data_IF_063654730916
#
_entry.id   IF_063654730916
#
_cell.length_a   1.000
_cell.length_b   1.000
_cell.length_c   1.000
_cell.angle_alpha   90.00
_cell.angle_beta   90.00
_cell.angle_gamma   90.00
#
_symmetry.space_group_name_H-M   'P 1'
#
loop_
_entity.id
_entity.type
_entity.pdbx_description
1 polymer ?
#
# COMPACT_ATOMS: atom_id res chain seq x y z
N UNK A 1 34.63 36.32 11.74
CA UNK A 1 34.09 36.01 9.95
C UNK A 1 34.82 35.21 9.45
N UNK A 2 35.85 34.97 9.06
CA UNK A 2 36.96 33.97 7.80
C UNK A 2 36.65 32.62 8.32
N UNK A 3 36.56 32.37 9.49
CA UNK A 3 36.42 30.74 10.26
C UNK A 3 35.25 30.00 9.16
N UNK A 4 33.66 31.18 9.61
CA UNK A 4 32.39 30.29 9.02
C UNK A 4 32.55 30.04 7.54
N UNK A 5 33.18 30.66 6.75
CA UNK A 5 33.66 30.80 5.44
C UNK A 5 33.79 29.52 5.08
N UNK A 6 35.30 29.42 5.47
CA UNK A 6 36.50 28.39 5.48
C UNK A 6 35.29 27.17 5.44
N UNK A 7 34.53 27.11 7.09
CA UNK A 7 33.70 25.62 7.14
C UNK A 7 32.97 25.45 6.49
N UNK A 8 31.83 26.32 5.64
CA UNK A 8 31.07 26.42 4.62
C UNK A 8 31.36 25.70 3.44
N UNK A 9 32.62 26.17 3.17
CA UNK A 9 33.51 25.92 1.61
C UNK A 9 34.15 24.15 2.25
N UNK A 10 34.54 23.66 3.46
CA UNK A 10 34.92 22.52 3.51
C UNK A 10 33.22 21.43 3.35
N UNK A 11 31.92 22.50 4.01
CA UNK A 11 31.01 20.93 4.19
C UNK A 11 30.42 21.08 2.86
N UNK A 12 30.57 22.32 1.97
CA UNK A 12 29.71 21.96 0.33
C UNK A 12 31.04 20.95 -0.50
N UNK A 13 32.49 20.75 -0.11
CA UNK A 13 33.25 20.14 -0.81
C UNK A 13 33.27 18.76 -0.51
N UNK A 14 32.80 18.19 0.95
CA UNK A 14 32.28 17.25 1.64
C UNK A 14 30.83 16.41 0.68
N UNK A 15 29.88 17.69 0.57
CA UNK A 15 28.46 17.28 -0.11
C UNK A 15 28.89 17.19 -1.86
N UNK A 16 29.54 17.50 -2.32
CA UNK A 16 29.91 17.50 -3.83
C UNK A 16 30.53 15.76 -3.93
N UNK A 17 31.54 16.16 -3.01
CA UNK A 17 32.53 14.15 -3.22
C UNK A 17 31.37 13.39 -2.61
N UNK A 18 30.07 13.26 -1.57
CA UNK A 18 29.32 12.50 -1.59
C UNK A 18 28.20 11.99 -2.62
N UNK A 19 28.11 13.35 -3.49
CA UNK A 19 27.26 13.14 -4.58
C UNK A 19 27.49 12.65 -5.91
N UNK A 20 29.02 13.08 -5.99
CA UNK A 20 29.78 12.25 -7.27
C UNK A 20 30.07 10.42 -6.73
N UNK A 21 30.32 10.52 -5.90
CA UNK A 21 30.29 8.93 -5.30
C UNK A 21 28.82 8.24 -5.67
N UNK A 22 27.58 9.09 -4.97
CA UNK A 22 26.72 8.32 -4.99
C UNK A 22 26.22 8.08 -6.12
N UNK A 23 26.46 9.32 -7.30
CA UNK A 23 26.31 9.19 -9.14
C UNK A 23 27.31 8.03 -9.77
N UNK A 24 28.15 7.85 -9.32
CA UNK A 24 28.90 6.34 -9.46
C UNK A 24 28.54 5.17 -9.21
N UNK A 25 27.70 5.06 -8.19
CA UNK A 25 27.25 3.82 -7.45
C UNK A 25 25.82 3.78 -8.52
N UNK A 26 25.22 4.78 -8.61
CA UNK A 26 23.98 5.20 -9.27
C UNK A 26 23.86 4.09 -10.93
N UNK A 27 25.22 4.67 -11.35
CA UNK A 27 26.10 3.87 -12.83
C UNK A 27 26.54 2.76 -12.56
N UNK A 28 27.12 2.48 -11.76
CA UNK A 28 27.72 0.94 -11.93
C UNK A 28 25.90 -0.03 -11.56
N UNK A 29 24.91 0.61 -10.56
CA UNK A 29 23.71 -0.31 -10.96
C UNK A 29 22.62 -0.45 -11.94
N UNK A 30 23.04 0.20 -12.88
CA UNK A 30 22.39 0.50 -13.91
C UNK A 30 21.05 1.10 -13.85
N UNK A 31 20.58 1.78 -12.89
CA UNK A 31 19.42 2.56 -12.28
C UNK A 31 19.54 3.36 -13.18
N UNK A 32 18.21 3.38 -14.38
CA UNK A 32 17.84 4.71 -14.94
C UNK A 32 17.16 5.72 -13.76
N UNK A 33 17.59 6.80 -13.73
CA UNK A 33 17.17 7.74 -12.97
C UNK A 33 16.88 8.58 -13.85
N UNK A 34 15.43 8.76 -14.50
CA UNK A 34 14.52 9.43 -14.82
C UNK A 34 13.61 10.06 -13.71
N UNK A 35 14.34 11.70 -13.31
CA UNK A 35 13.84 12.37 -12.60
C UNK A 35 12.48 13.25 -13.35
N UNK A 36 11.82 12.37 -13.97
CA UNK A 36 10.50 13.22 -14.11
C UNK A 36 9.87 13.30 -12.89
N UNK A 37 9.54 14.75 -12.79
CA UNK A 37 9.07 15.32 -11.30
C UNK A 37 7.53 14.47 -11.25
N UNK A 38 7.18 13.91 -11.15
CA UNK A 38 5.48 13.05 -11.39
C UNK A 38 5.41 11.33 -11.39
N UNK A 39 6.33 10.81 -10.99
CA UNK A 39 5.79 9.43 -11.19
C UNK A 39 6.76 8.74 -10.11
N UNK A 40 6.42 8.46 -8.94
CA UNK A 40 6.34 7.77 -8.27
C UNK A 40 5.56 6.19 -8.58
N UNK A 41 6.34 5.55 -9.83
CA UNK A 41 5.69 4.26 -10.05
C UNK A 41 6.14 2.90 -8.94
N UNK A 42 5.45 3.08 -7.90
CA UNK A 42 5.10 2.10 -7.41
C UNK A 42 4.80 0.71 -7.93
N UNK A 43 5.45 0.09 -7.54
CA UNK A 43 5.45 -1.68 -8.84
C UNK A 43 4.19 -2.39 -9.07
N UNK A 44 3.34 -1.45 -9.47
CA UNK A 44 2.01 -1.48 -9.84
C UNK A 44 2.05 -2.41 -11.53
N UNK A 45 1.45 -3.39 -11.17
CA UNK A 45 0.91 -4.05 -12.49
C UNK A 45 0.41 -3.49 -13.85
N UNK A 46 -0.04 -4.09 -15.11
CA UNK A 46 -0.36 -3.83 -15.73
C UNK A 46 -1.65 -2.97 -15.68
N UNK A 47 -2.51 -3.31 -14.77
CA UNK A 47 -3.89 -3.31 -14.11
C UNK A 47 -3.77 -1.79 -13.51
N UNK A 48 -2.83 -1.16 -13.40
CA UNK A 48 -2.24 -0.46 -11.94
C UNK A 48 -2.50 -0.76 -10.46
N UNK A 49 -2.67 -2.32 -10.00
CA UNK A 49 -2.41 -2.27 -8.65
C UNK A 49 -1.20 -2.96 -7.99
N UNK A 50 -0.71 -2.45 -6.76
CA UNK A 50 0.41 -3.14 -6.74
C UNK A 50 0.40 -4.85 -6.58
N UNK A 51 1.68 -5.19 -6.77
CA UNK A 51 2.04 -6.40 -6.56
C UNK A 51 1.77 -7.30 -5.53
N UNK A 52 1.45 -6.81 -4.01
CA UNK A 52 1.09 -7.07 -3.24
C UNK A 52 -0.64 -7.65 -3.21
N UNK A 53 -1.48 -6.59 -3.85
CA UNK A 53 -2.76 -7.04 -4.37
C UNK A 53 -3.07 -8.13 -5.10
N UNK A 54 -3.53 -8.94 -4.60
CA UNK A 54 -4.61 -10.29 -5.27
C UNK A 54 -5.04 -10.08 -6.18
N UNK A 55 -4.93 -11.28 -7.77
CA UNK A 55 -6.14 -10.64 -8.70
C UNK A 55 -7.54 -11.07 -7.71
N UNK A 56 -7.29 -11.57 -7.09
CA UNK A 56 -8.74 -12.37 -6.67
C UNK A 56 -9.49 -10.97 -5.49
N UNK A 57 -8.48 -10.74 -4.87
CA UNK A 57 -8.87 -9.37 -3.80
C UNK A 57 -9.59 -8.61 -5.01
N UNK A 58 -8.91 -7.98 -6.14
CA UNK A 58 -9.11 -7.32 -7.13
C UNK A 58 -10.62 -7.66 -7.77
N UNK A 59 -10.96 -8.74 -7.76
CA UNK A 59 -12.15 -9.12 -8.26
C UNK A 59 -13.47 -9.07 -7.56
N UNK A 60 -12.73 -9.58 -6.62
CA UNK A 60 -14.20 -9.47 -5.01
C UNK A 60 -13.88 -7.78 -4.42
N UNK A 61 -13.06 -6.81 -4.71
CA UNK A 61 -13.88 -5.20 -4.98
C UNK A 61 -14.37 -4.76 -5.81
N UNK A 62 -14.12 -5.15 -7.53
CA UNK A 62 -14.71 -5.16 -8.79
C UNK A 62 -16.18 -5.42 -8.33
N UNK A 63 -17.00 -6.30 -7.54
CA UNK A 63 -17.53 -7.07 -7.93
C UNK A 63 -18.25 -6.25 -6.54
N UNK A 64 -17.76 -6.31 -5.25
CA UNK A 64 -18.65 -4.85 -4.33
C UNK A 64 -18.97 -3.91 -4.60
N UNK A 65 -17.92 -3.16 -6.40
CA UNK A 65 -18.92 -2.25 -6.24
C UNK A 65 -19.30 -2.03 -7.44
N UNK A 66 -20.02 -3.11 -7.78
CA UNK A 66 -21.25 -3.55 -8.88
C UNK A 66 -22.26 -3.90 -7.81
N UNK A 67 -22.24 -4.22 -6.61
CA UNK A 67 -23.28 -4.51 -5.77
C UNK A 67 -24.06 -6.14 -6.20
N UNK A 68 -22.81 -6.69 -6.26
CA UNK A 68 -23.01 -8.28 -6.79
C UNK A 68 -22.16 -9.12 -5.89
N UNK A 69 -21.51 -8.47 -4.23
CA UNK A 69 -21.14 -9.58 -3.30
C UNK A 69 -22.54 -10.33 -2.36
N UNK A 70 -22.68 -11.25 -2.64
CA UNK A 70 -23.90 -11.87 -1.76
C UNK A 70 -22.56 -12.48 -0.68
N UNK A 71 -23.18 -11.18 0.72
CA UNK A 71 -22.05 -11.55 1.43
C UNK A 71 -22.65 -13.09 2.63
N UNK A 72 -22.00 -13.68 3.56
CA UNK A 72 -22.13 -15.11 3.61
C UNK A 72 -23.18 -14.51 5.34
N UNK A 73 -22.26 -13.70 5.70
CA UNK A 73 -22.79 -12.79 7.31
C UNK A 73 -23.57 -11.20 6.75
N UNK A 74 -24.62 -10.67 7.34
CA UNK A 74 -24.86 -9.17 7.64
C UNK A 74 -24.53 -8.81 8.88
N UNK A 75 -23.81 -8.18 9.60
CA UNK A 75 -23.75 -7.26 10.88
C UNK A 75 -24.60 -6.14 10.89
N UNK A 76 -25.50 -5.81 11.06
CA UNK A 76 -26.00 -4.41 11.40
C UNK A 76 -26.43 -4.07 12.82
N UNK A 77 -25.85 -2.64 13.15
CA UNK A 77 -26.70 -2.49 14.83
C UNK A 77 -27.93 -2.04 15.17
N UNK A 78 -28.72 -1.97 13.79
CA UNK A 78 -30.17 -1.66 13.65
C UNK A 78 -30.70 -3.15 13.65
N UNK A 79 -30.45 -4.19 13.91
CA UNK A 79 -31.55 -5.24 14.06
C UNK A 79 -31.39 -5.53 12.14
N UNK A 80 -30.97 -5.15 11.31
CA UNK A 80 -31.30 -5.39 9.94
C UNK A 80 -30.20 -6.58 9.63
N UNK A 81 -29.66 -6.74 9.98
CA UNK A 81 -28.45 -7.55 10.03
C UNK A 81 -28.42 -9.82 10.49
N UNK A 82 -28.09 -10.07 10.43
CA UNK A 82 -27.72 -11.65 11.19
C UNK A 82 -27.16 -11.93 12.50
N UNK A 83 -26.40 -10.26 12.79
CA UNK A 83 -26.11 -10.08 14.11
C UNK A 83 -25.76 -8.37 14.23
N UNK A 84 -25.79 -8.23 15.87
CA UNK A 84 -26.00 -7.22 16.22
C UNK A 84 -24.58 -6.29 16.51
N UNK A 85 -23.73 -7.81 16.41
CA UNK A 85 -22.37 -7.51 17.22
C UNK A 85 -20.95 -8.27 16.09
N UNK A 86 -20.08 -7.67 16.11
CA UNK A 86 -18.99 -8.30 14.95
C UNK A 86 -18.54 -9.55 15.96
N UNK A 87 -18.50 -9.44 16.96
CA UNK A 87 -18.31 -10.45 17.97
C UNK A 87 -19.23 -11.87 17.94
N UNK A 88 -20.13 -11.52 17.81
CA UNK A 88 -21.59 -12.56 17.58
C UNK A 88 -21.11 -13.67 16.70
N UNK A 89 -20.89 -12.23 15.21
CA UNK A 89 -20.57 -13.06 13.98
C UNK A 89 -19.61 -13.86 13.90
N UNK A 90 -17.96 -13.36 14.38
CA UNK A 90 -17.34 -14.62 14.64
C UNK A 90 -17.44 -15.66 15.41
N UNK A 91 -18.28 -15.41 16.30
CA UNK A 91 -18.39 -16.64 17.52
C UNK A 91 -18.84 -17.91 16.67
N UNK A 92 -20.47 -17.00 15.47
CA UNK A 92 -20.90 -18.06 14.70
C UNK A 92 -20.01 -19.09 13.38
N UNK A 93 -19.14 -18.45 13.59
CA UNK A 93 -18.80 -19.58 12.32
C UNK A 93 -17.57 -20.92 13.20
N UNK A 94 -17.76 -21.58 12.08
CA UNK A 94 -17.56 -22.53 12.26
C UNK A 94 -16.02 -22.97 12.39
N UNK A 95 -15.17 -23.45 13.13
CA UNK A 95 -14.54 -23.59 13.75
C UNK A 95 -13.21 -24.40 12.70
N UNK A 96 -13.75 -24.84 11.74
CA UNK A 96 -13.33 -25.75 10.81
C UNK A 96 -13.48 -24.87 9.33
N UNK A 97 -14.13 -23.77 9.29
CA UNK A 97 -13.76 -22.92 8.21
C UNK A 97 -12.39 -22.40 7.40
N UNK A 98 -12.10 -23.11 6.53
CA UNK A 98 -10.39 -22.85 5.90
C UNK A 98 -10.75 -22.22 4.56
N UNK A 99 -12.03 -20.98 4.33
CA UNK A 99 -12.52 -20.71 3.41
C UNK A 99 -12.04 -18.49 3.92
N UNK A 100 -12.30 -18.04 2.59
CA UNK A 100 -12.74 -16.68 3.44
C UNK A 100 -14.05 -15.95 3.84
N UNK A 101 -14.21 -15.39 4.81
CA UNK A 101 -15.76 -15.12 4.93
C UNK A 101 -15.91 -13.38 4.64
N UNK A 102 -16.44 -13.18 3.93
CA UNK A 102 -17.19 -11.41 3.83
C UNK A 102 -18.46 -11.57 4.75
N UNK A 103 -17.57 -10.40 5.74
CA UNK A 103 -18.78 -9.95 6.73
C UNK A 103 -19.36 -8.51 6.05
N UNK A 104 -20.40 -7.99 6.05
CA UNK A 104 -20.74 -6.83 5.88
C UNK A 104 -21.31 -5.97 7.03
N UNK A 105 -20.48 -4.77 7.23
CA UNK A 105 -21.22 -3.88 8.78
C UNK A 105 -21.86 -2.60 8.22
N UNK A 106 -23.48 -3.20 8.19
CA UNK A 106 -23.95 -2.11 8.05
C UNK A 106 -24.08 -1.19 9.54
N UNK A 107 -24.09 0.14 9.00
CA UNK A 107 -23.68 1.22 9.95
C UNK A 107 -25.54 1.46 11.42
#
# INVERSE_FOLDING_TARGET
>A
MKDGLSTASKVTSNAIAIVDELSSLLKSFKVPINITMGSRRLLVDEQGYPSWFSSHDRKLLAAHARGQLTPNVVVAKDGSGKFNTINDALNAMPKDYTGRSIEQKES
#
